data_IF_394360239111
#
_entry.id   IF_394360239111
#
_cell.length_a   1.000
_cell.length_b   1.000
_cell.length_c   1.000
_cell.angle_alpha   90.00
_cell.angle_beta   90.00
_cell.angle_gamma   90.00
#
_symmetry.space_group_name_H-M   'P 1'
#
loop_
_entity.id
_entity.type
_entity.pdbx_description
1 polymer ?
#
# COMPACT_ATOMS: atom_id res chain seq x y z
N UNK A 1 -13.43 -18.53 18.96
CA UNK A 1 -11.76 -17.92 18.42
C UNK A 1 -12.21 -16.41 17.61
N UNK A 2 -11.60 -15.37 18.39
CA UNK A 2 -11.32 -14.28 18.43
C UNK A 2 -10.54 -13.89 16.70
N UNK A 3 -11.39 -12.72 16.21
CA UNK A 3 -10.60 -12.50 14.82
C UNK A 3 -9.51 -11.52 14.91
N UNK A 4 -8.25 -11.46 15.67
CA UNK A 4 -8.06 -10.77 15.64
C UNK A 4 -7.26 -9.63 14.63
N UNK A 5 -7.69 -8.50 14.85
CA UNK A 5 -7.56 -7.63 13.58
C UNK A 5 -6.13 -7.53 13.28
N UNK A 6 -5.46 -7.69 14.23
CA UNK A 6 -3.80 -8.23 13.59
C UNK A 6 -3.19 -8.58 12.55
N UNK A 7 -3.88 -10.32 13.16
CA UNK A 7 -3.49 -10.95 12.25
C UNK A 7 -4.72 -11.16 10.87
N UNK A 8 -5.52 -10.65 10.58
CA UNK A 8 -6.01 -9.66 9.27
C UNK A 8 -5.39 -8.88 8.30
N UNK A 9 -5.02 -8.23 9.05
CA UNK A 9 -4.02 -7.34 9.06
C UNK A 9 -2.80 -7.82 8.43
N UNK A 10 -1.90 -8.79 8.85
CA UNK A 10 -0.74 -9.21 8.31
C UNK A 10 -1.32 -10.28 7.35
N UNK A 11 -2.17 -11.01 7.19
CA UNK A 11 -2.79 -12.08 6.16
C UNK A 11 -2.87 -10.96 5.24
N UNK A 12 -3.57 -9.88 5.10
CA UNK A 12 -3.65 -9.09 3.94
C UNK A 12 -2.45 -8.77 3.12
N UNK A 13 -1.24 -8.24 4.29
CA UNK A 13 0.48 -8.05 3.36
C UNK A 13 0.68 -9.26 3.30
N UNK A 14 0.65 -10.17 3.43
CA UNK A 14 1.14 -11.32 2.98
C UNK A 14 0.34 -11.90 1.64
N UNK A 15 -0.66 -11.64 1.14
CA UNK A 15 -1.28 -11.75 0.08
C UNK A 15 -1.30 -10.37 -1.17
N UNK A 16 -0.96 -9.46 -0.16
CA UNK A 16 -0.27 -7.99 -1.16
C UNK A 16 1.03 -8.25 -1.77
N UNK A 17 1.74 -8.97 -0.80
CA UNK A 17 3.20 -9.26 -1.00
C UNK A 17 3.66 -10.56 -1.98
N UNK A 18 2.48 -11.40 -1.91
CA UNK A 18 2.10 -12.47 -3.30
C UNK A 18 2.31 -11.69 -4.88
N UNK A 19 0.93 -11.29 -4.85
CA UNK A 19 0.00 -10.28 -5.65
C UNK A 19 1.49 -9.46 -6.15
N UNK A 20 2.40 -8.76 -5.76
CA UNK A 20 2.95 -7.89 -5.92
C UNK A 20 4.16 -8.62 -6.89
N UNK A 21 4.83 -9.96 -6.19
CA UNK A 21 5.97 -11.12 -6.25
C UNK A 21 5.40 -11.65 -7.50
N UNK A 22 4.30 -11.77 -8.26
CA UNK A 22 3.76 -11.92 -9.44
C UNK A 22 3.62 -11.11 -10.31
N UNK A 23 3.44 -9.89 -10.33
CA UNK A 23 3.75 -8.28 -10.87
C UNK A 23 5.09 -8.96 -11.56
N UNK A 24 6.19 -8.87 -10.56
CA UNK A 24 7.58 -8.82 -10.80
C UNK A 24 7.96 -9.80 -12.00
N UNK A 25 7.28 -10.75 -12.22
CA UNK A 25 7.66 -11.68 -12.77
C UNK A 25 6.59 -11.91 -14.36
N UNK A 26 5.94 -10.51 -14.72
CA UNK A 26 5.45 -10.02 -16.16
C UNK A 26 6.55 -8.46 -16.30
N UNK A 27 6.78 -8.42 -17.72
CA UNK A 27 7.76 -7.56 -18.17
C UNK A 27 7.09 -6.11 -17.76
N UNK A 28 7.98 -5.29 -17.07
CA UNK A 28 7.34 -4.18 -17.10
C UNK A 28 6.79 -3.07 -18.13
N UNK A 29 5.60 -2.69 -17.52
CA UNK A 29 5.25 -1.55 -18.67
C UNK A 29 4.11 -0.55 -17.69
N UNK A 30 3.67 0.31 -18.38
CA UNK A 30 3.27 1.68 -17.32
C UNK A 30 1.80 1.32 -16.28
N UNK A 31 1.10 0.09 -17.04
CA UNK A 31 0.21 -0.60 -16.39
C UNK A 31 0.82 -1.31 -15.06
N UNK A 32 1.59 -1.99 -15.49
CA UNK A 32 2.53 -2.85 -14.37
C UNK A 32 3.16 -1.88 -13.36
N UNK A 33 3.61 -1.10 -13.51
CA UNK A 33 3.81 -0.11 -12.61
C UNK A 33 2.82 0.64 -12.00
N UNK A 34 1.68 1.22 -12.49
CA UNK A 34 0.67 1.75 -11.50
C UNK A 34 -0.21 0.51 -10.79
N UNK A 35 -0.09 -0.97 -11.29
CA UNK A 35 -0.37 -1.87 -10.37
C UNK A 35 0.43 -1.94 -9.37
N UNK A 36 2.22 -2.17 -9.13
CA UNK A 36 2.83 -2.30 -8.03
C UNK A 36 2.20 -0.97 -7.25
N UNK A 37 2.35 0.14 -7.50
CA UNK A 37 2.13 1.42 -6.78
C UNK A 37 1.26 1.53 -6.38
N UNK A 38 -0.09 1.25 -6.46
CA UNK A 38 -1.15 0.61 -6.01
C UNK A 38 -1.32 -0.24 -5.08
N UNK A 39 0.05 -1.71 -5.00
CA UNK A 39 -0.09 -2.62 -3.85
C UNK A 39 0.62 -1.86 -2.91
N UNK A 40 1.46 -1.13 -3.67
CA UNK A 40 2.72 -0.84 -2.28
C UNK A 40 1.34 0.74 -1.53
N UNK A 41 0.95 1.37 -1.90
CA UNK A 41 -0.25 2.29 -1.13
C UNK A 41 -1.02 1.52 -0.33
N UNK A 42 -1.28 0.51 -0.68
CA UNK A 42 -2.46 -0.58 -0.07
C UNK A 42 -1.30 -1.23 0.88
N UNK A 43 -0.34 -1.32 1.21
CA UNK A 43 0.55 -1.85 1.90
C UNK A 43 0.69 -0.79 3.01
N UNK A 44 1.18 0.15 3.02
CA UNK A 44 1.57 1.47 3.07
C UNK A 44 0.04 1.88 4.42
N UNK A 45 -0.77 1.90 3.90
CA UNK A 45 -1.90 2.70 4.57
C UNK A 45 -1.87 0.69 5.63
N UNK A 46 -2.30 -0.23 5.61
CA UNK A 46 -2.62 -1.42 6.62
C UNK A 46 -1.54 -1.30 7.51
N UNK A 47 -0.07 -0.52 7.60
CA UNK A 47 1.27 -0.74 8.49
C UNK A 47 0.69 0.67 8.50
N UNK A 48 0.59 1.81 8.63
CA UNK A 48 0.48 2.95 9.49
C UNK A 48 -1.04 2.68 10.07
N UNK A 49 -2.04 2.28 9.54
CA UNK A 49 -3.00 1.86 9.99
C UNK A 49 -3.49 0.98 11.24
N UNK A 50 -3.01 0.18 11.06
CA UNK A 50 -3.08 -0.77 11.72
C UNK A 50 -1.71 -1.26 12.87
N UNK A 51 -0.35 -1.25 12.10
CA UNK A 51 1.08 -1.17 12.92
C UNK A 51 1.32 0.00 13.72
N UNK A 52 1.39 0.99 13.46
CA UNK A 52 1.25 2.53 14.11
C UNK A 52 0.51 2.51 14.79
N UNK A 53 -0.68 2.05 15.34
CA UNK A 53 -1.62 2.31 16.34
C UNK A 53 -2.12 3.87 15.91
N UNK A 54 -2.13 4.37 14.42
CA UNK A 54 -2.49 5.78 14.52
C UNK A 54 -4.34 5.86 14.29
N UNK A 55 -4.86 4.47 14.35
CA UNK A 55 -6.28 4.25 14.27
C UNK A 55 -6.37 5.44 15.57
N UNK A 56 -5.85 5.58 16.67
CA UNK A 56 -6.30 6.17 18.12
C UNK A 56 -6.06 7.99 17.83
N UNK A 57 -5.22 7.89 16.58
CA UNK A 57 -4.64 9.73 16.30
C UNK A 57 -5.60 10.01 14.88
N UNK A 58 -6.95 10.39 14.93
CA UNK A 58 -7.75 10.49 13.30
C UNK A 58 -6.88 11.42 12.84
N UNK A 59 -6.72 12.69 13.27
CA UNK A 59 -5.93 13.45 12.47
C UNK A 59 -4.33 13.34 11.87
N UNK A 60 -3.50 12.66 12.51
CA UNK A 60 -2.27 12.55 12.28
C UNK A 60 -2.45 11.17 10.96
N UNK A 61 -3.52 10.42 11.17
CA UNK A 61 -3.70 9.24 9.55
C UNK A 61 -4.00 9.95 8.84
N UNK A 62 -4.91 10.96 8.53
CA UNK A 62 -5.14 12.22 7.47
C UNK A 62 -4.30 12.33 7.01
N UNK A 63 -3.27 13.06 7.37
CA UNK A 63 -1.94 14.00 7.26
C UNK A 63 -0.88 12.41 6.08
N UNK A 64 -0.62 11.32 7.35
CA UNK A 64 -0.17 10.71 6.91
C UNK A 64 -0.39 10.32 5.34
N UNK A 65 -2.28 9.67 4.96
CA UNK A 65 -2.65 9.19 4.16
C UNK A 65 -2.72 10.53 2.59
N UNK A 66 -2.97 11.47 3.30
CA UNK A 66 -2.70 12.39 2.19
C UNK A 66 -1.13 12.72 1.45
N UNK A 67 -0.11 12.37 2.36
CA UNK A 67 1.04 12.30 2.07
C UNK A 67 1.80 10.76 1.17
N UNK A 68 0.89 9.70 1.63
CA UNK A 68 1.75 8.68 1.03
C UNK A 68 0.71 8.70 -0.01
N UNK A 69 -0.98 9.30 -0.51
CA UNK A 69 -1.43 9.19 -1.83
C UNK A 69 -0.61 10.53 -2.30
N UNK A 70 -0.36 11.06 -1.96
CA UNK A 70 0.79 12.58 -3.05
C UNK A 70 1.98 11.51 -3.54
N UNK A 71 2.78 10.90 -2.58
CA UNK A 71 3.80 10.69 -3.05
C UNK A 71 3.41 9.48 -4.19
N UNK A 72 2.76 8.58 -4.34
CA UNK A 72 2.04 7.43 -4.79
C UNK A 72 2.00 8.47 -5.85
N UNK A 73 1.02 9.24 -6.15
CA UNK A 73 0.70 9.90 -6.86
C UNK A 73 2.00 10.62 -8.03
N UNK A 74 2.58 11.06 -7.47
CA UNK A 74 4.07 11.74 -8.40
C UNK A 74 4.82 10.53 -9.09
N UNK A 75 4.76 9.55 -8.24
CA UNK A 75 6.05 8.22 -8.87
C UNK A 75 4.51 7.88 -10.17
N UNK A 76 3.36 7.59 -10.12
CA UNK A 76 2.89 7.59 -10.92
C UNK A 76 3.06 8.43 -12.09
N UNK A 77 2.61 10.51 -11.77
CA UNK A 77 3.08 10.61 -12.90
C UNK A 77 4.42 10.21 -13.67
N UNK A 78 5.65 9.95 -12.67
CA UNK A 78 6.28 10.37 -12.94
C UNK A 78 6.74 8.55 -14.22
N UNK A 79 6.02 7.47 -13.30
CA UNK A 79 5.90 6.22 -14.34
C UNK A 79 5.29 6.66 -15.48
N UNK A 80 4.50 7.83 -16.31
CA UNK A 80 3.45 7.25 -17.35
C UNK A 80 4.46 8.79 -18.20
N UNK A 81 5.13 9.59 -17.57
CA UNK A 81 6.12 10.45 -18.48
C UNK A 81 7.54 9.51 -18.82
N UNK A 82 7.65 8.62 -18.18
CA UNK A 82 9.03 7.66 -18.83
C UNK A 82 8.50 6.32 -19.99
#
# INVERSE_FOLDING_TARGET
MTRDPLLLAWAGLVTLSLAGAGLSLVPAGPVLSLMALSLALLKGRIILHRYLGLAHAPRWRRGFDMVLAGFCAGLAGLALLI
#
